data_IF_068652156240
#
_entry.id   IF_068652156240
#
_cell.length_a   1.000
_cell.length_b   1.000
_cell.length_c   1.000
_cell.angle_alpha   90.00
_cell.angle_beta   90.00
_cell.angle_gamma   90.00
#
_symmetry.space_group_name_H-M   'P 1'
#
loop_
_entity.id
_entity.type
_entity.pdbx_description
1 polymer ?
#
# COMPACT_ATOMS: atom_id res chain seq x y z
N UNK A 1 -22.27 -27.13 -38.75
CA UNK A 1 -21.68 -26.83 -39.81
C UNK A 1 -20.60 -25.25 -38.90
N UNK A 2 -19.39 -25.94 -38.40
CA UNK A 2 -18.25 -25.09 -37.75
C UNK A 2 -17.61 -24.52 -38.93
N UNK A 3 -17.88 -22.73 -39.10
CA UNK A 3 -17.12 -22.28 -40.57
C UNK A 3 -15.41 -22.12 -39.64
N UNK A 4 -14.59 -23.34 -40.71
CA UNK A 4 -13.43 -23.23 -40.32
C UNK A 4 -12.68 -21.79 -40.55
N UNK A 5 -11.82 -21.00 -39.22
CA UNK A 5 -11.30 -19.87 -39.47
C UNK A 5 -10.67 -19.41 -40.73
N UNK A 6 -11.01 -18.44 -41.32
CA UNK A 6 -10.58 -17.81 -42.46
C UNK A 6 -8.91 -17.98 -42.34
N UNK A 7 -7.73 -18.85 -43.22
CA UNK A 7 -6.51 -18.79 -43.20
C UNK A 7 -6.19 -17.48 -44.48
N UNK A 8 -6.66 -16.23 -44.37
CA UNK A 8 -5.69 -15.47 -45.22
C UNK A 8 -4.67 -14.72 -45.20
N UNK A 9 -3.85 -14.98 -44.21
CA UNK A 9 -2.77 -14.58 -43.15
C UNK A 9 -1.73 -15.59 -42.72
N UNK A 10 -2.14 -16.58 -42.30
CA UNK A 10 -1.83 -17.32 -41.13
C UNK A 10 -2.29 -16.42 -39.99
N UNK A 11 -2.73 -15.80 -39.71
CA UNK A 11 -3.39 -14.91 -38.53
C UNK A 11 -4.41 -15.35 -38.34
N UNK A 12 -4.72 -15.71 -36.80
CA UNK A 12 -6.71 -15.96 -36.57
C UNK A 12 -7.01 -14.49 -36.04
N UNK A 13 -7.65 -14.38 -37.24
CA UNK A 13 -8.89 -12.97 -37.10
C UNK A 13 -9.94 -13.05 -35.85
N UNK A 14 -10.39 -13.93 -35.36
CA UNK A 14 -11.65 -14.23 -34.25
C UNK A 14 -10.65 -15.63 -33.09
N UNK A 15 -10.41 -15.20 -32.03
CA UNK A 15 -9.74 -16.38 -31.31
C UNK A 15 -10.60 -16.46 -30.50
N UNK A 16 -11.44 -17.90 -30.32
CA UNK A 16 -12.37 -18.40 -29.46
C UNK A 16 -11.53 -18.61 -27.92
N UNK A 17 -12.33 -18.60 -27.04
CA UNK A 17 -11.80 -19.26 -25.79
C UNK A 17 -10.95 -18.72 -24.95
N UNK A 18 -10.98 -16.99 -25.05
CA UNK A 18 -10.33 -16.49 -24.36
C UNK A 18 -8.93 -16.45 -24.50
N UNK A 19 -8.70 -16.41 -25.95
CA UNK A 19 -7.34 -16.35 -26.15
C UNK A 19 -7.38 -15.30 -27.00
N UNK A 20 -5.56 -14.92 -27.38
CA UNK A 20 -5.35 -14.27 -28.56
C UNK A 20 -3.79 -13.81 -28.82
N UNK A 21 -3.78 -13.18 -29.81
CA UNK A 21 -2.08 -13.27 -30.23
C UNK A 21 -2.43 -13.29 -31.59
N UNK A 22 -1.41 -13.40 -32.65
CA UNK A 22 -1.73 -14.12 -34.11
C UNK A 22 -1.71 -15.47 -34.51
N UNK A 23 -1.63 -16.20 -33.65
CA UNK A 23 -2.31 -17.76 -33.57
C UNK A 23 -3.19 -18.05 -32.41
N UNK A 24 -3.73 -16.94 -31.95
CA UNK A 24 -4.45 -17.48 -30.53
C UNK A 24 -3.67 -18.14 -29.61
N UNK A 25 -2.43 -17.54 -29.24
CA UNK A 25 -1.46 -18.89 -28.73
C UNK A 25 -1.59 -18.31 -27.22
N UNK A 26 -1.51 -17.08 -27.49
CA UNK A 26 -1.72 -16.27 -25.77
C UNK A 26 -2.91 -16.55 -24.99
N UNK A 27 -3.16 -15.96 -23.44
CA UNK A 27 -4.25 -15.72 -22.87
C UNK A 27 -4.87 -14.18 -23.03
N UNK A 28 -5.98 -14.01 -22.98
CA UNK A 28 -6.46 -12.57 -22.57
C UNK A 28 -6.17 -12.02 -21.30
N UNK A 29 -6.03 -10.85 -20.88
CA UNK A 29 -5.60 -10.35 -19.97
C UNK A 29 -6.84 -11.14 -18.58
N UNK A 30 -6.30 -11.38 -17.39
CA UNK A 30 -6.55 -11.89 -16.32
C UNK A 30 -7.67 -13.47 -16.85
N UNK A 31 -6.82 -13.89 -17.72
CA UNK A 31 -7.14 -15.55 -18.06
C UNK A 31 -5.77 -15.70 -18.10
N UNK A 32 -5.58 -17.02 -17.67
CA UNK A 32 -4.23 -18.00 -18.08
C UNK A 32 -4.55 -19.57 -18.39
N UNK A 33 -3.45 -20.07 -18.80
CA UNK A 33 -3.77 -21.86 -19.13
C UNK A 33 -3.21 -22.51 -18.56
N UNK A 34 -3.92 -23.67 -18.11
CA UNK A 34 -3.73 -24.64 -16.86
C UNK A 34 -2.61 -25.06 -17.51
N UNK A 35 -1.54 -25.78 -16.33
CA UNK A 35 -0.60 -26.61 -16.99
C UNK A 35 -0.64 -27.87 -17.90
N UNK A 36 -0.07 -28.27 -18.61
CA UNK A 36 -0.26 -29.57 -19.05
C UNK A 36 -1.22 -29.59 -20.10
N UNK A 37 -2.05 -27.80 -20.45
CA UNK A 37 -3.00 -28.11 -21.25
C UNK A 37 -2.59 -27.79 -22.62
N UNK A 38 -2.60 -28.44 -23.57
CA UNK A 38 -2.54 -27.83 -25.34
C UNK A 38 -2.80 -26.81 -25.51
N UNK A 39 -2.35 -26.14 -26.10
CA UNK A 39 -2.47 -24.90 -26.63
C UNK A 39 -3.97 -24.27 -27.54
N UNK A 40 -4.46 -25.32 -28.11
CA UNK A 40 -5.52 -25.33 -28.08
C UNK A 40 -6.72 -25.31 -27.59
N UNK A 41 -6.76 -25.48 -26.09
CA UNK A 41 -7.61 -25.64 -24.97
C UNK A 41 -8.51 -24.45 -24.63
N UNK A 42 -8.87 -24.00 -24.29
CA UNK A 42 -10.00 -22.62 -23.86
C UNK A 42 -8.58 -21.97 -22.58
N UNK A 43 -8.83 -20.78 -22.61
CA UNK A 43 -8.17 -19.86 -21.46
C UNK A 43 -9.00 -19.93 -20.15
N UNK A 44 -8.35 -19.92 -19.06
CA UNK A 44 -9.33 -19.61 -17.69
C UNK A 44 -9.44 -18.93 -16.86
N UNK A 45 -10.32 -17.82 -16.46
CA UNK A 45 -9.94 -16.97 -15.45
C UNK A 45 -9.12 -17.04 -13.98
N UNK A 46 -8.03 -16.07 -13.83
CA UNK A 46 -7.44 -15.95 -13.17
C UNK A 46 -7.93 -16.25 -11.78
N UNK A 47 -7.89 -17.15 -10.60
CA UNK A 47 -8.23 -17.20 -9.39
C UNK A 47 -7.65 -16.14 -8.79
N UNK A 48 -7.31 -14.82 -9.16
CA UNK A 48 -7.24 -13.32 -8.64
C UNK A 48 -7.81 -12.15 -8.37
N UNK A 49 -8.48 -12.01 -7.30
CA UNK A 49 -9.34 -10.66 -7.47
C UNK A 49 -9.04 -9.32 -8.00
N UNK A 50 -9.67 -8.77 -8.69
CA UNK A 50 -8.87 -6.81 -8.86
C UNK A 50 -9.30 -6.30 -7.66
N UNK A 51 -10.28 -6.51 -6.70
CA UNK A 51 -9.54 -5.88 -5.68
C UNK A 51 -8.31 -5.97 -5.02
N UNK A 52 -7.48 -6.95 -4.94
CA UNK A 52 -6.26 -6.88 -3.85
C UNK A 52 -5.38 -7.36 -5.34
N UNK A 53 -5.30 -7.55 -6.44
CA UNK A 53 -4.32 -7.62 -6.96
C UNK A 53 -4.85 -6.37 -8.87
N UNK A 54 -3.63 -6.76 -9.49
CA UNK A 54 -3.94 -6.51 -10.82
C UNK A 54 -5.40 -7.04 -11.36
N UNK A 55 -5.38 -8.38 -10.94
CA UNK A 55 -6.21 -9.71 -11.60
C UNK A 55 -5.72 -10.48 -12.62
N UNK A 56 -4.55 -10.57 -12.85
CA UNK A 56 -3.88 -10.74 -13.94
C UNK A 56 -2.63 -12.03 -13.19
N UNK A 57 -2.48 -12.96 -13.61
CA UNK A 57 -1.76 -14.51 -13.26
C UNK A 57 -0.97 -14.84 -14.51
N UNK A 58 0.21 -15.60 -13.59
CA UNK A 58 1.30 -16.42 -14.49
C UNK A 58 1.07 -17.81 -13.74
N UNK A 59 1.66 -19.23 -14.44
CA UNK A 59 2.22 -20.35 -13.63
C UNK A 59 3.27 -20.64 -12.98
N UNK A 60 3.61 -20.59 -11.99
CA UNK A 60 4.88 -20.72 -11.30
C UNK A 60 5.03 -22.14 -11.85
N UNK A 61 6.64 -22.11 -11.33
CA UNK A 61 7.78 -23.49 -11.78
C UNK A 61 6.82 -24.89 -11.01
N UNK A 62 6.13 -24.93 -10.02
CA UNK A 62 5.71 -25.52 -9.44
C UNK A 62 4.08 -25.95 -10.01
N UNK A 63 3.68 -25.25 -11.07
CA UNK A 63 1.98 -25.05 -11.87
C UNK A 63 1.27 -25.10 -11.16
N UNK A 64 1.70 -23.82 -10.14
CA UNK A 64 0.51 -23.48 -9.21
C UNK A 64 0.10 -21.61 -10.25
N UNK A 65 -1.24 -20.87 -10.17
CA UNK A 65 -0.84 -20.06 -10.59
C UNK A 65 -0.98 -18.97 -9.49
N UNK A 66 -0.06 -17.91 -9.69
CA UNK A 66 0.45 -17.05 -8.88
C UNK A 66 -0.11 -15.66 -10.08
N UNK A 67 -0.72 -14.52 -8.66
CA UNK A 67 -1.24 -13.32 -9.47
C UNK A 67 0.03 -12.04 -9.48
N UNK A 68 0.08 -11.36 -10.44
CA UNK A 68 1.45 -11.20 -10.59
C UNK A 68 1.86 -9.68 -10.08
N UNK A 69 0.82 -9.38 -9.59
CA UNK A 69 0.75 -7.68 -8.63
C UNK A 69 0.00 -7.87 -7.73
N UNK A 70 0.27 -8.37 -6.34
CA UNK A 70 -1.00 -7.46 -4.78
C UNK A 70 -0.59 -6.02 -5.03
N UNK A 71 -2.21 -6.04 -4.71
CA UNK A 71 -1.44 -3.79 -3.88
C UNK A 71 -1.00 -4.40 -2.64
N UNK A 72 -0.44 -3.24 -2.05
CA UNK A 72 0.15 -2.84 -1.19
C UNK A 72 -0.09 -3.71 -0.07
N UNK A 73 -1.17 -3.59 0.47
CA UNK A 73 -1.90 -4.40 1.45
C UNK A 73 -2.28 -5.96 1.68
N UNK A 74 -1.48 -6.33 0.64
CA UNK A 74 -1.79 -7.71 0.70
C UNK A 74 -0.62 -8.24 -0.07
N UNK A 75 -0.21 -9.63 0.23
CA UNK A 75 0.75 -10.42 -0.19
C UNK A 75 0.21 -12.19 0.08
N UNK A 76 0.76 -12.90 -0.63
CA UNK A 76 0.35 -14.69 -0.81
C UNK A 76 0.29 -14.94 -2.36
N UNK A 77 0.21 -16.09 -3.00
CA UNK A 77 -0.11 -16.63 -4.54
C UNK A 77 -0.87 -15.86 -4.94
N UNK A 78 -1.76 -15.62 -4.14
CA UNK A 78 -3.49 -15.14 -4.61
C UNK A 78 -3.93 -13.63 -4.27
N UNK A 79 -2.70 -13.25 -3.70
CA UNK A 79 -2.97 -11.44 -2.75
C UNK A 79 -4.38 -11.86 -2.37
N UNK A 80 -4.56 -12.91 -0.88
CA UNK A 80 -5.30 -13.32 -0.43
C UNK A 80 -5.09 -13.20 1.14
N UNK A 81 -4.12 -12.96 1.51
CA UNK A 81 -3.15 -12.93 2.92
C UNK A 81 -3.09 -11.46 2.67
N UNK A 82 -3.20 -10.77 3.85
CA UNK A 82 -2.24 -9.16 4.64
C UNK A 82 -1.49 -9.29 4.61
N UNK A 83 -0.37 -8.31 4.03
CA UNK A 83 0.51 -8.02 4.29
C UNK A 83 1.37 -7.78 5.78
N UNK A 84 2.72 -8.25 6.24
CA UNK A 84 3.00 -7.79 7.74
C UNK A 84 3.07 -6.17 7.45
N UNK A 85 2.19 -6.17 8.95
CA UNK A 85 1.97 -4.37 9.17
C UNK A 85 0.35 -4.49 8.79
N UNK A 86 -0.04 -5.05 8.32
CA UNK A 86 -1.92 -5.05 7.99
C UNK A 86 -2.47 -6.40 8.80
N UNK A 87 -3.80 -6.21 9.11
CA UNK A 87 -4.64 -7.02 9.79
C UNK A 87 -6.05 -7.32 9.01
N UNK A 88 -6.36 -8.64 9.00
CA UNK A 88 -7.91 -8.65 8.01
C UNK A 88 -8.63 -8.19 9.14
N UNK A 89 -9.57 -7.70 8.71
CA UNK A 89 -10.67 -6.90 9.15
C UNK A 89 -11.97 -6.65 8.05
N UNK A 90 -12.92 -8.18 8.26
CA UNK A 90 -13.96 -8.34 7.41
C UNK A 90 -13.73 -8.40 5.89
N UNK A 91 -12.49 -8.83 5.69
CA UNK A 91 -11.87 -9.42 4.25
C UNK A 91 -11.33 -8.26 3.99
N UNK A 92 -10.92 -7.26 4.71
CA UNK A 92 -9.86 -6.09 4.53
C UNK A 92 -8.86 -6.18 4.74
N UNK A 93 -8.00 -5.50 4.26
CA UNK A 93 -6.48 -5.86 5.02
C UNK A 93 -6.09 -4.49 5.99
N UNK A 94 -6.28 -3.91 6.86
CA UNK A 94 -6.12 -2.53 7.22
C UNK A 94 -4.72 -2.43 8.42
N UNK A 95 -4.04 -1.29 9.11
CA UNK A 95 -2.80 -1.35 9.02
C UNK A 95 -3.09 -1.38 10.47
N UNK A 96 -2.44 -2.56 11.31
CA UNK A 96 -1.95 -2.65 12.83
C UNK A 96 -1.64 -1.06 12.84
N UNK A 97 -2.64 -0.86 14.27
CA UNK A 97 -2.61 0.19 15.23
C UNK A 97 -1.63 -0.25 16.48
N UNK A 98 -0.45 0.32 16.80
CA UNK A 98 -0.26 -0.06 17.78
C UNK A 98 0.15 0.84 18.69
N UNK A 99 0.00 2.52 18.36
CA UNK A 99 -0.34 3.59 18.93
C UNK A 99 0.86 3.95 19.01
N UNK A 100 1.60 3.50 18.18
CA UNK A 100 3.42 4.40 18.03
C UNK A 100 4.39 3.33 18.89
N UNK A 101 3.97 2.04 19.63
CA UNK A 101 4.22 1.88 20.65
C UNK A 101 5.08 -0.06 20.31
N UNK A 102 4.73 -0.03 18.55
CA UNK A 102 5.37 -1.47 18.35
C UNK A 102 6.22 -1.82 18.34
N UNK A 103 7.41 -2.69 18.71
CA UNK A 103 8.44 -3.09 18.93
C UNK A 103 8.75 -3.26 17.20
N UNK A 104 10.29 -2.37 16.94
CA UNK A 104 10.79 -2.30 15.82
C UNK A 104 11.48 -3.44 15.48
N UNK A 105 11.69 -4.70 16.50
CA UNK A 105 12.21 -5.97 16.08
C UNK A 105 11.48 -6.77 15.32
N UNK A 106 10.25 -6.53 15.60
CA UNK A 106 9.19 -7.51 15.64
C UNK A 106 8.61 -6.92 13.95
N UNK A 107 9.50 -5.96 13.18
CA UNK A 107 9.08 -5.72 11.72
C UNK A 107 9.00 -6.43 10.90
N UNK A 108 8.65 -7.15 9.70
CA UNK A 108 7.15 -6.28 9.27
C UNK A 108 5.72 -6.98 10.04
N UNK A 109 6.09 -7.98 10.71
CA UNK A 109 4.65 -8.28 11.48
C UNK A 109 4.33 -7.79 12.76
N UNK A 110 4.15 -6.99 12.77
CA UNK A 110 4.14 -6.23 14.28
C UNK A 110 2.97 -6.28 15.19
N UNK A 111 1.63 -7.09 14.38
CA UNK A 111 0.59 -7.35 15.01
C UNK A 111 0.10 -8.75 14.54
N UNK A 112 -1.23 -9.39 14.99
CA UNK A 112 -1.60 -10.41 14.54
C UNK A 112 -2.25 -10.27 13.43
N UNK A 113 -2.28 -10.88 12.39
CA UNK A 113 -3.09 -10.82 11.60
C UNK A 113 -4.55 -10.75 11.37
N UNK A 114 -4.96 -11.71 12.09
CA UNK A 114 -6.35 -11.93 12.40
C UNK A 114 -6.96 -11.37 13.58
N UNK A 115 -6.42 -10.83 14.35
CA UNK A 115 -7.23 -10.01 15.21
C UNK A 115 -6.24 -8.61 15.02
N UNK A 116 -5.91 -8.32 15.08
CA UNK A 116 -4.79 -6.58 14.82
C UNK A 116 -4.26 -6.88 16.19
N UNK A 117 -4.45 -7.39 17.21
CA UNK A 117 -3.39 -7.46 18.48
C UNK A 117 -1.93 -7.06 18.39
N UNK A 118 -1.27 -5.96 18.69
CA UNK A 118 0.27 -6.17 18.55
C UNK A 118 0.95 -6.85 19.40
N UNK A 119 1.88 -7.49 18.97
CA UNK A 119 2.66 -8.55 19.22
C UNK A 119 3.71 -8.25 20.64
N UNK A 120 4.13 -7.10 20.53
CA UNK A 120 5.06 -6.62 21.27
C UNK A 120 4.73 -4.90 21.63
N UNK A 121 4.57 -4.77 22.93
CA UNK A 121 4.99 -3.18 23.47
C UNK A 121 5.52 -2.38 23.86
N UNK A 122 6.52 -1.29 23.41
CA UNK A 122 7.72 -1.09 23.89
C UNK A 122 6.97 0.49 24.23
N UNK A 123 8.25 1.10 25.14
CA UNK A 123 7.99 2.15 25.91
C UNK A 123 7.10 2.45 27.14
N UNK A 124 7.10 0.78 27.97
CA UNK A 124 6.66 0.59 28.65
C UNK A 124 5.20 0.86 28.69
N UNK A 125 4.89 0.19 27.61
CA UNK A 125 2.97 0.30 27.53
C UNK A 125 2.63 -0.70 27.49
N UNK A 126 1.36 -1.24 27.56
CA UNK A 126 0.30 -2.29 27.72
C UNK A 126 -0.77 -2.26 26.85
N UNK A 127 -1.91 -3.06 26.75
CA UNK A 127 -2.68 -3.27 25.81
C UNK A 127 -2.94 -3.80 24.42
N UNK A 128 -3.93 -3.95 23.50
CA UNK A 128 -4.53 -4.96 22.23
C UNK A 128 -3.55 -3.89 21.27
N UNK A 129 -3.57 -2.74 21.52
CA UNK A 129 -2.31 -1.48 20.50
C UNK A 129 -1.83 -0.87 21.29
N UNK A 130 -1.20 -0.98 22.01
CA UNK A 130 0.11 -0.52 23.07
C UNK A 130 -0.78 0.97 23.46
N UNK A 131 -2.17 0.91 23.76
CA UNK A 131 -2.38 2.07 24.31
C UNK A 131 -2.55 2.91 25.37
N UNK A 132 -1.80 1.81 26.07
CA UNK A 132 -2.34 2.20 27.88
C UNK A 132 0.01 1.81 28.26
N UNK A 133 -0.07 2.89 29.58
CA UNK A 133 0.77 3.07 30.53
C UNK A 133 0.63 0.72 30.76
N UNK A 134 1.91 0.17 31.10
CA UNK A 134 2.25 -0.78 31.27
C UNK A 134 1.73 -1.07 33.40
N UNK A 135 1.82 -1.93 33.94
CA UNK A 135 1.29 -1.87 35.50
C UNK A 135 2.70 -1.90 35.81
N UNK A 136 2.32 -0.46 37.08
CA UNK A 136 3.36 0.73 37.90
C UNK A 136 3.91 1.59 36.92
N UNK A 137 3.40 1.28 35.74
CA UNK A 137 3.31 3.44 34.75
C UNK A 137 2.64 4.20 34.89
N UNK A 138 2.96 5.24 35.04
CA UNK A 138 1.91 6.17 34.59
C UNK A 138 2.34 7.40 33.61
N UNK A 139 0.84 8.12 32.93
CA UNK A 139 1.57 9.07 31.93
C UNK A 139 0.46 8.50 31.23
N UNK A 140 0.92 8.84 29.63
CA UNK A 140 0.16 8.42 28.65
C UNK A 140 1.04 7.94 27.13
N UNK A 141 0.67 6.35 27.27
CA UNK A 141 1.44 6.30 26.07
C UNK A 141 1.16 6.62 24.59
N UNK A 142 0.31 7.60 24.26
CA UNK A 142 0.04 7.78 22.89
C UNK A 142 1.41 9.29 22.77
N UNK A 143 1.33 9.79 23.79
CA UNK A 143 2.87 10.71 23.61
C UNK A 143 4.22 10.42 24.47
N UNK A 144 4.23 9.19 24.58
CA UNK A 144 5.29 8.39 25.16
C UNK A 144 6.17 8.89 26.48
N UNK A 145 5.34 8.89 27.15
CA UNK A 145 5.36 10.09 28.65
C UNK A 145 4.85 8.47 29.90
N UNK A 146 5.23 7.13 29.66
CA UNK A 146 5.04 6.23 30.85
C UNK A 146 6.05 6.28 31.50
N UNK A 147 6.03 6.71 32.96
CA UNK A 147 6.81 6.48 34.05
C UNK A 147 6.60 5.92 34.99
N UNK A 148 7.82 4.97 35.66
CA UNK A 148 7.73 4.43 36.58
C UNK A 148 7.27 4.83 37.64
N UNK A 149 5.77 4.69 38.79
CA UNK A 149 5.48 4.67 39.30
C UNK A 149 6.76 4.32 41.11
N UNK A 150 7.21 5.57 41.67
CA UNK A 150 8.07 5.37 42.60
C UNK A 150 6.97 4.99 43.79
N UNK A 151 6.85 3.76 44.30
CA UNK A 151 5.99 4.20 45.39
C UNK A 151 7.15 3.71 46.02
N UNK A 152 7.46 4.99 47.33
CA UNK A 152 7.83 4.56 48.54
C UNK A 152 7.89 3.02 48.93
N UNK A 153 8.78 1.80 48.77
CA UNK A 153 8.89 0.69 49.73
C UNK A 153 8.12 1.50 50.86
N UNK A 154 7.75 1.23 52.12
CA UNK A 154 8.01 0.98 53.52
C UNK A 154 9.31 0.03 53.51
N UNK A 155 10.28 0.80 54.14
CA UNK A 155 11.23 0.07 54.57
C UNK A 155 11.00 -1.16 54.89
N UNK A 156 11.15 -2.49 54.14
CA UNK A 156 11.61 -3.50 54.87
C UNK A 156 12.38 -4.06 55.80
N UNK A 157 12.05 -3.65 57.00
CA UNK A 157 13.01 -4.10 58.14
C UNK A 157 13.21 -5.59 57.76
N UNK A 158 14.78 -5.68 57.24
CA UNK A 158 15.89 -6.68 56.60
C UNK A 158 16.34 -7.47 58.20
N UNK A 159 15.29 -8.14 59.06
CA UNK A 159 15.41 -8.48 59.83
C UNK A 159 16.06 -10.09 58.93
N UNK A 160 17.06 -9.92 59.67
CA UNK A 160 18.28 -11.15 58.81
C UNK A 160 17.78 -12.39 59.34
N UNK A 161 17.18 -13.53 58.82
CA UNK A 161 17.44 -14.92 59.00
C UNK A 161 17.43 -15.70 57.38
N UNK A 162 18.39 -16.58 57.71
CA UNK A 162 19.06 -17.01 56.69
C UNK A 162 18.19 -18.07 56.69
N UNK A 163 18.39 -18.86 54.73
CA UNK A 163 17.17 -19.40 54.30
C UNK A 163 16.91 -21.14 54.33
N UNK A 164 15.58 -21.51 54.14
CA UNK A 164 15.47 -22.93 54.56
C UNK A 164 14.75 -23.40 53.39
N UNK A 165 15.38 -23.88 52.56
CA UNK A 165 14.25 -24.73 51.16
C UNK A 165 13.48 -25.42 51.47
N UNK A 166 12.33 -25.43 50.66
CA UNK A 166 11.77 -26.32 50.38
C UNK A 166 10.66 -25.88 49.13
N UNK A 167 10.57 -27.15 48.10
CA UNK A 167 9.22 -26.68 47.09
C UNK A 167 8.59 -28.13 47.56
N UNK A 168 7.37 -28.26 46.67
CA UNK A 168 6.58 -27.29 45.89
C UNK A 168 5.07 -27.63 46.15
N UNK A 169 4.08 -26.89 45.80
CA UNK A 169 2.50 -27.53 45.52
C UNK A 169 1.56 -26.77 45.28
N UNK A 170 0.83 -26.52 44.08
CA UNK A 170 -0.58 -26.74 43.63
C UNK A 170 -1.42 -26.54 44.87
N UNK A 171 -2.84 -25.41 44.69
CA UNK A 171 -4.05 -25.38 45.16
C UNK A 171 -4.94 -24.13 45.02
N UNK A 172 -5.63 -24.47 44.58
CA UNK A 172 -7.15 -23.30 44.15
C UNK A 172 -7.64 -22.53 45.27
N UNK A 173 -8.18 -21.83 44.58
CA UNK A 173 -9.75 -21.37 45.07
C UNK A 173 -10.05 -19.72 46.04
N UNK A 174 -10.96 -18.95 45.54
CA UNK A 174 -11.44 -17.46 45.93
C UNK A 174 -11.88 -17.52 47.16
N UNK A 175 -11.76 -17.05 48.29
CA UNK A 175 -12.99 -16.18 48.48
C UNK A 175 -12.91 -14.87 49.49
N UNK A 176 -14.06 -14.20 49.45
CA UNK A 176 -14.55 -12.56 49.74
C UNK A 176 -14.11 -12.66 51.20
N UNK A 177 -13.88 -10.70 51.41
CA UNK A 177 -15.02 -10.20 52.29
C UNK A 177 -14.20 -9.02 53.27
N UNK A 178 -14.73 -7.90 52.96
CA UNK A 178 -14.47 -6.65 53.68
C UNK A 178 -15.07 -5.40 53.02
N UNK A 179 -16.77 -5.21 53.31
CA UNK A 179 -17.16 -3.71 53.63
C UNK A 179 -16.36 -2.73 53.19
N UNK A 180 -17.15 -1.77 52.74
CA UNK A 180 -17.14 0.20 52.62
C UNK A 180 -18.02 0.29 52.90
N UNK A 181 -18.79 0.89 53.56
CA UNK A 181 -19.72 1.76 54.52
C UNK A 181 -20.07 3.39 53.72
N UNK A 182 -20.78 3.48 52.81
CA UNK A 182 -21.39 4.35 52.27
C UNK A 182 -22.20 5.30 53.23
N UNK A 183 -22.25 6.49 53.15
CA UNK A 183 -22.56 7.58 54.15
C UNK A 183 -23.27 8.50 53.33
N UNK A 184 -24.62 8.28 53.29
CA UNK A 184 -25.51 9.56 52.51
C UNK A 184 -26.15 10.51 52.96
N UNK A 185 -26.01 12.12 52.32
CA UNK A 185 -26.42 13.25 52.73
C UNK A 185 -27.40 13.67 51.36
N UNK A 186 -28.84 13.83 51.86
CA UNK A 186 -29.68 14.53 50.71
C UNK A 186 -29.92 15.50 50.84
N UNK A 187 -30.32 16.09 49.91
CA UNK A 187 -31.28 17.74 49.92
C UNK A 187 -31.74 17.74 48.69
N UNK A 188 -32.87 18.38 49.15
CA UNK A 188 -34.08 18.34 48.25
C UNK A 188 -34.15 19.15 46.92
N UNK A 189 -34.94 19.35 46.06
CA UNK A 189 -35.17 20.34 44.72
C UNK A 189 -36.45 21.34 45.25
N UNK A 190 -36.26 22.63 45.30
CA UNK A 190 -37.16 23.56 45.17
C UNK A 190 -37.08 24.63 43.81
N UNK A 191 -38.22 24.88 43.46
CA UNK A 191 -38.24 25.90 42.27
C UNK A 191 -39.03 27.06 42.86
N UNK A 192 -38.01 28.56 42.00
CA UNK A 192 -38.46 30.00 41.96
C UNK A 192 -37.79 30.53 41.20
N UNK A 193 -38.23 31.39 40.43
CA UNK A 193 -38.16 32.83 39.80
C UNK A 193 -39.37 33.32 40.02
N UNK A 194 -39.47 35.01 40.08
CA UNK A 194 -38.53 36.16 39.37
C UNK A 194 -38.15 37.45 39.89
N UNK A 195 -37.20 37.88 38.93
CA UNK A 195 -37.27 39.59 39.57
C UNK A 195 -36.34 39.88 38.57
N UNK A 196 -36.49 41.61 37.73
CA UNK A 196 -35.81 42.11 37.45
C UNK A 196 -34.40 42.74 37.99
N UNK A 197 -33.15 42.81 37.19
CA UNK A 197 -32.67 43.62 36.93
C UNK A 197 -31.88 44.63 35.36
N UNK A 198 -32.35 45.42 34.77
CA UNK A 198 -31.63 46.05 33.85
C UNK A 198 -30.63 46.34 33.60
N UNK A 199 -29.74 46.15 32.57
CA UNK A 199 -28.52 47.17 32.42
C UNK A 199 -27.86 46.75 30.98
N UNK A 200 -28.19 47.45 30.00
CA UNK A 200 -27.59 48.56 28.64
C UNK A 200 -26.47 46.84 28.15
N UNK A 201 -27.62 46.71 26.77
CA UNK A 201 -27.21 45.98 25.22
C UNK A 201 -26.74 47.09 24.72
N UNK A 202 -25.25 46.55 23.91
CA UNK A 202 -24.45 47.49 23.46
C UNK A 202 -25.10 46.52 22.32
N UNK A 203 -25.20 47.60 21.18
CA UNK A 203 -26.28 47.91 19.93
C UNK A 203 -25.03 46.89 19.43
N UNK A 204 -24.80 45.88 18.94
CA UNK A 204 -24.32 44.91 18.25
C UNK A 204 -25.39 44.68 16.82
N UNK A 205 -25.45 45.50 15.86
CA UNK A 205 -26.07 45.27 14.46
C UNK A 205 -26.67 43.90 14.23
N UNK A 206 -27.86 43.42 14.73
CA UNK A 206 -28.14 42.31 14.11
C UNK A 206 -28.15 41.79 12.48
N UNK A 207 -26.94 41.23 12.47
CA UNK A 207 -26.94 40.33 10.63
C UNK A 207 -28.23 40.06 10.53
N UNK A 208 -28.99 40.14 9.41
CA UNK A 208 -30.11 39.22 9.56
C UNK A 208 -29.67 38.09 9.15
N UNK A 209 -30.57 36.97 9.70
CA UNK A 209 -30.34 35.75 9.54
C UNK A 209 -29.93 34.63 7.87
N UNK A 210 -30.19 36.18 7.18
CA UNK A 210 -30.52 35.45 5.50
C UNK A 210 -28.96 35.94 4.78
N UNK A 211 -28.32 37.23 5.40
CA UNK A 211 -27.20 37.57 5.44
C UNK A 211 -25.78 37.06 5.79
N UNK A 212 -26.21 36.28 7.17
CA UNK A 212 -25.30 35.17 7.28
C UNK A 212 -25.09 33.46 6.34
N UNK A 213 -26.36 33.34 6.29
CA UNK A 213 -26.63 32.67 4.94
C UNK A 213 -25.87 32.66 3.84
N UNK A 214 -26.05 34.00 3.40
CA UNK A 214 -25.31 34.04 2.31
C UNK A 214 -23.82 33.78 2.37
N UNK A 215 -23.20 35.06 3.12
CA UNK A 215 -21.79 34.60 3.41
C UNK A 215 -21.57 33.23 4.36
N UNK A 216 -21.83 32.62 4.70
CA UNK A 216 -21.47 30.98 4.40
C UNK A 216 -21.47 30.05 3.63
N UNK A 217 -22.61 30.60 2.20
CA UNK A 217 -22.78 29.65 1.15
C UNK A 217 -21.27 30.61 0.03
N UNK A 218 -21.05 31.95 0.07
CA UNK A 218 -19.98 32.10 -0.34
C UNK A 218 -18.75 32.23 0.22
N UNK A 219 -18.66 31.50 0.95
CA UNK A 219 -17.05 31.36 1.84
C UNK A 219 -16.94 29.78 1.55
N UNK A 220 -18.12 28.93 1.30
CA UNK A 220 -18.35 27.65 0.69
C UNK A 220 -18.22 27.50 -0.55
N UNK A 221 -18.66 28.15 -1.43
CA UNK A 221 -18.15 28.18 -2.66
C UNK A 221 -16.72 28.70 -3.20
N UNK A 222 -16.18 29.75 -2.83
CA UNK A 222 -15.07 30.18 -2.37
C UNK A 222 -13.96 28.87 -2.52
N UNK A 223 -14.07 28.41 -1.06
CA UNK A 223 -13.35 26.92 -0.67
C UNK A 223 -13.11 26.09 -1.71
N UNK A 224 -14.53 25.72 -2.38
CA UNK A 224 -15.02 24.56 -3.27
C UNK A 224 -14.04 25.11 -4.65
N UNK A 225 -14.05 26.40 -5.16
CA UNK A 225 -13.28 27.07 -6.31
C UNK A 225 -11.82 26.39 -5.89
N UNK A 226 -11.33 27.28 -4.51
CA UNK A 226 -10.07 27.02 -4.39
C UNK A 226 -9.28 25.84 -4.36
N UNK A 227 -10.19 24.64 -3.96
CA UNK A 227 -10.22 23.06 -3.72
C UNK A 227 -10.12 22.42 -4.89
N UNK A 228 -10.98 23.05 -5.88
CA UNK A 228 -10.90 22.48 -7.38
C UNK A 228 -9.78 22.94 -8.14
N UNK A 229 -8.98 24.17 -8.03
CA UNK A 229 -8.07 24.83 -8.51
C UNK A 229 -7.22 24.06 -8.23
N UNK A 230 -6.36 23.55 -6.74
CA UNK A 230 -5.90 22.69 -6.41
C UNK A 230 -5.51 21.33 -6.82
N UNK A 231 -6.69 20.68 -6.24
CA UNK A 231 -6.72 19.57 -6.89
C UNK A 231 -6.20 19.51 -8.67
N UNK A 232 -6.97 20.37 -9.57
CA UNK A 232 -6.36 20.96 -11.01
C UNK A 232 -4.92 20.96 -11.25
N UNK A 233 -4.65 21.64 -10.04
CA UNK A 233 -2.88 22.37 -9.84
C UNK A 233 -2.21 20.68 -10.23
N UNK A 234 -2.77 19.81 -8.71
CA UNK A 234 -2.09 18.53 -8.12
C UNK A 234 -2.38 17.74 -9.65
N UNK A 235 -3.18 17.30 -10.33
CA UNK A 235 -3.83 16.38 -11.34
C UNK A 235 -2.25 16.93 -12.41
N UNK A 236 -2.54 18.51 -12.80
CA UNK A 236 -1.92 18.70 -14.24
C UNK A 236 -0.23 18.51 -14.00
N UNK A 237 -0.05 18.94 -12.43
CA UNK A 237 1.54 18.67 -12.17
C UNK A 237 1.71 17.28 -12.01
N UNK A 238 1.05 16.26 -11.88
CA UNK A 238 1.40 14.79 -11.89
C UNK A 238 1.92 14.34 -13.28
N UNK A 239 0.52 14.87 -14.26
CA UNK A 239 0.58 14.45 -15.80
C UNK A 239 2.14 15.41 -16.20
N UNK A 240 2.28 16.77 -15.69
CA UNK A 240 4.05 17.08 -16.08
C UNK A 240 4.80 15.96 -15.47
N UNK A 241 5.03 15.73 -14.81
CA UNK A 241 5.97 15.11 -13.81
C UNK A 241 5.78 13.52 -14.25
N UNK A 242 5.33 12.94 -14.79
CA UNK A 242 4.94 11.94 -15.28
C UNK A 242 5.18 11.64 -17.10
N UNK A 243 5.56 12.45 -17.50
CA UNK A 243 5.83 13.32 -18.85
C UNK A 243 7.46 13.35 -18.30
N UNK A 244 8.05 14.08 -17.81
CA UNK A 244 9.57 14.48 -17.53
C UNK A 244 10.03 12.66 -17.14
N UNK A 245 9.23 11.56 -16.73
CA UNK A 245 10.00 10.73 -16.37
C UNK A 245 10.07 8.95 -17.68
N UNK A 246 8.76 9.96 -18.23
CA UNK A 246 8.31 8.56 -19.37
C UNK A 246 9.39 9.64 -21.05
N UNK A 247 9.79 10.76 -20.74
CA UNK A 247 10.92 11.57 -21.47
C UNK A 247 11.98 10.73 -21.30
N UNK A 248 12.53 10.06 -22.54
CA UNK A 248 13.39 9.68 -23.30
C UNK A 248 15.08 10.51 -23.07
N UNK A 249 15.74 10.26 -22.28
CA UNK A 249 16.99 11.11 -21.53
C UNK A 249 17.36 11.22 -23.43
N UNK A 250 16.98 12.26 -24.15
CA UNK A 250 17.81 13.00 -25.20
C UNK A 250 18.21 14.35 -25.05
N UNK A 251 19.86 14.09 -24.61
CA UNK A 251 20.64 14.92 -24.46
C UNK A 251 20.88 15.75 -25.63
N UNK A 252 20.15 16.85 -26.24
CA UNK A 252 20.62 16.88 -27.59
C UNK A 252 22.39 17.51 -27.15
N UNK A 253 23.37 17.03 -27.49
CA UNK A 253 24.88 17.69 -27.65
C UNK A 253 24.71 18.34 -29.18
N UNK A 254 24.83 19.30 -29.22
CA UNK A 254 25.24 20.47 -30.48
C UNK A 254 26.62 20.54 -30.51
N UNK A 255 27.21 19.25 -31.72
CA UNK A 255 28.81 19.04 -31.86
C UNK A 255 28.30 19.83 -33.24
N UNK A 256 29.02 20.93 -33.75
CA UNK A 256 29.15 21.62 -34.31
C UNK A 256 28.93 20.88 -35.99
N UNK A 257 28.50 20.69 -36.35
CA UNK A 257 27.67 20.86 -37.91
C UNK A 257 27.58 18.97 -38.54
N UNK A 258 27.07 18.35 -37.38
CA UNK A 258 25.98 16.98 -37.71
C UNK A 258 25.10 16.89 -35.88
N UNK A 259 23.74 16.86 -36.63
CA UNK A 259 22.77 15.74 -35.51
C UNK A 259 23.10 14.88 -35.88
N UNK A 260 23.65 13.45 -35.04
CA UNK A 260 23.78 12.36 -34.98
C UNK A 260 23.21 12.04 -33.74
N UNK A 261 21.99 10.65 -34.17
CA UNK A 261 21.25 10.70 -32.53
C UNK A 261 21.65 9.17 -32.58
N UNK A 262 22.68 9.20 -31.38
CA UNK A 262 22.99 7.70 -30.88
C UNK A 262 22.55 7.32 -29.72
N UNK A 263 22.26 5.63 -29.50
CA UNK A 263 21.34 5.35 -28.42
C UNK A 263 22.19 4.61 -27.96
N UNK A 264 22.62 5.40 -26.79
CA UNK A 264 23.47 4.38 -25.51
C UNK A 264 22.88 3.63 -25.12
N UNK A 265 22.61 2.39 -25.80
CA UNK A 265 22.55 1.00 -24.69
C UNK A 265 22.83 0.15 -25.16
N UNK A 266 24.01 -0.43 -25.12
CA UNK A 266 24.46 -2.29 -24.49
C UNK A 266 26.15 -1.35 -24.14
N UNK A 267 25.92 -2.05 -23.29
CA UNK A 267 27.18 -2.40 -22.16
C UNK A 267 27.24 -2.28 -21.03
N UNK A 268 26.04 -3.36 -20.60
CA UNK A 268 26.48 -3.89 -19.06
C UNK A 268 27.29 -5.38 -19.44
N UNK A 269 28.04 -6.18 -18.94
CA UNK A 269 28.76 -7.40 -18.86
C UNK A 269 28.06 -8.16 -18.16
N UNK A 270 27.97 -9.76 -18.79
CA UNK A 270 27.50 -10.42 -18.78
C UNK A 270 28.42 -11.61 -18.37
N UNK A 271 28.84 -11.98 -17.07
CA UNK A 271 30.10 -13.20 -17.20
C UNK A 271 29.75 -14.23 -18.09
N UNK A 272 30.88 -14.92 -18.17
CA UNK A 272 30.82 -16.49 -18.47
C UNK A 272 30.58 -16.98 -19.82
N UNK A 273 32.23 -17.48 -20.77
CA UNK A 273 32.26 -18.67 -20.76
C UNK A 273 33.84 -18.80 -20.96
N UNK A 274 34.45 -19.67 -20.25
CA UNK A 274 35.71 -20.22 -20.26
C UNK A 274 35.20 -21.47 -21.38
N UNK A 275 36.41 -21.62 -22.37
CA UNK A 275 37.15 -23.13 -22.82
C UNK A 275 37.12 -22.61 -24.83
N UNK A 276 38.70 -23.15 -24.32
CA UNK A 276 38.78 -23.05 -26.32
C UNK A 276 39.51 -22.25 -26.58
N UNK A 277 40.80 -21.38 -26.99
CA UNK A 277 41.88 -22.28 -27.53
C UNK A 277 42.12 -22.38 -28.86
N UNK A 278 43.20 -21.58 -29.23
CA UNK A 278 43.92 -22.23 -30.37
C UNK A 278 43.41 -22.44 -32.13
N UNK A 279 44.09 -21.44 -32.82
CA UNK A 279 44.38 -21.70 -34.33
C UNK A 279 43.18 -20.77 -34.86
N UNK A 280 43.67 -20.39 -36.88
CA UNK A 280 44.99 -19.88 -37.22
C UNK A 280 44.62 -19.28 -38.17
N UNK A 281 44.88 -18.77 -39.03
CA UNK A 281 44.92 -17.76 -40.23
C UNK A 281 44.14 -18.29 -41.42
N UNK A 282 43.86 -17.22 -42.41
CA UNK A 282 43.57 -17.36 -43.17
C UNK A 282 42.02 -16.99 -43.77
N UNK A 283 41.13 -16.24 -44.45
CA UNK A 283 41.71 -16.08 -45.96
C UNK A 283 41.25 -14.69 -46.48
N UNK A 284 41.89 -14.27 -47.19
CA UNK A 284 41.80 -13.13 -48.07
C UNK A 284 40.44 -13.17 -48.87
N UNK A 285 39.76 -11.91 -50.05
CA UNK A 285 39.48 -12.09 -50.88
C UNK A 285 38.11 -10.96 -51.35
N UNK A 286 38.63 -9.40 -51.61
CA UNK A 286 37.80 -9.09 -52.97
C UNK A 286 36.55 -8.60 -53.13
N UNK A 287 35.71 -7.12 -53.28
CA UNK A 287 36.83 -6.00 -53.79
C UNK A 287 35.18 -4.89 -54.10
N UNK A 288 35.12 -3.65 -54.05
CA UNK A 288 35.04 -2.70 -53.84
C UNK A 288 33.36 -2.12 -54.47
N UNK A 289 32.71 -1.10 -53.85
CA UNK A 289 31.95 0.13 -54.74
C UNK A 289 30.98 -0.48 -55.78
N UNK A 290 29.64 -0.39 -55.75
CA UNK A 290 28.75 0.38 -56.38
C UNK A 290 27.82 1.42 -56.21
N UNK A 291 27.69 2.76 -56.94
CA UNK A 291 27.10 3.74 -56.08
C UNK A 291 25.46 3.71 -56.16
N UNK A 292 25.35 5.18 -55.23
CA UNK A 292 24.23 5.62 -55.32
C UNK A 292 23.23 5.44 -56.65
N UNK A 293 21.80 5.21 -56.90
CA UNK A 293 20.71 5.82 -57.09
C UNK A 293 19.88 6.20 -56.40
N UNK A 294 19.65 7.51 -56.34
CA UNK A 294 18.91 8.54 -55.64
C UNK A 294 17.44 8.40 -56.10
N UNK A 295 16.26 7.96 -55.69
CA UNK A 295 14.84 8.26 -56.09
C UNK A 295 14.40 8.81 -55.41
N UNK A 296 13.94 10.05 -55.47
CA UNK A 296 13.00 10.86 -54.78
C UNK A 296 11.60 10.39 -55.11
N UNK A 297 10.42 10.44 -54.34
CA UNK A 297 8.96 10.60 -55.26
C UNK A 297 8.67 12.72 -54.29
N UNK A 298 8.47 12.96 -55.52
CA UNK A 298 7.79 14.18 -55.39
C UNK A 298 5.91 14.04 -55.00
N UNK A 299 5.24 14.30 -54.15
CA UNK A 299 4.14 14.78 -53.63
C UNK A 299 3.07 14.53 -54.94
N UNK A 300 2.11 13.58 -54.85
CA UNK A 300 0.55 14.60 -55.67
C UNK A 300 -0.54 13.36 -54.85
N UNK A 301 -1.33 14.19 -54.91
CA UNK A 301 -2.87 14.17 -53.96
C UNK A 301 -3.67 13.46 -54.86
N UNK A 302 -4.47 12.60 -53.79
CA UNK A 302 -6.24 13.06 -53.62
C UNK A 302 -7.11 11.95 -55.12
N UNK A 303 -7.38 10.99 -54.31
CA UNK A 303 -8.99 10.37 -54.80
C UNK A 303 -9.26 9.41 -53.45
#
# INVERSE_FOLDING_TARGET
PLVPPLFLSGICLNCQGNTKGPGCEECKYNFYRRPGAALTEVCVPCPCSSVTSSGSCHIDPSGQSVCDQCKPEYQGPHCDQCRGGFYNADSICLPCNCSGNADPGTSPRICNPETGHCLSCVNNTSGKHCERCAEGYVGSAIIHSCKAIVTPTPEQNTTTTAPTTTTPSSGHTMTSISNATTTQLTTTASSTTPGLLANTTAAISEVSWTQFNVIVLAVIIVAVVVLMGVAGGVYTYREYRNRKLNAPFWTIELKEDNISISSYHDSLPNMGDVSGLLEEEASMEVSPNSQLALSSPINMYKA
#
